data_IF_208431352999
#
_entry.id   IF_208431352999
#
_cell.length_a   1.000
_cell.length_b   1.000
_cell.length_c   1.000
_cell.angle_alpha   90.00
_cell.angle_beta   90.00
_cell.angle_gamma   90.00
#
_symmetry.space_group_name_H-M   'P 1'
#
loop_
_entity.id
_entity.type
_entity.pdbx_description
1 polymer ?
#
# COMPACT_ATOMS: atom_id res chain seq x y z
N UNK A 1 20.20 -52.47 51.79
CA UNK A 1 20.24 -52.21 53.09
C UNK A 1 21.63 -51.69 52.92
N UNK A 2 21.78 -49.57 53.45
CA UNK A 2 22.62 -49.17 54.60
C UNK A 2 23.87 -48.85 54.61
N UNK A 3 24.03 -47.74 53.77
CA UNK A 3 25.42 -46.90 54.22
C UNK A 3 24.92 -45.66 54.85
N UNK A 4 24.64 -45.46 55.80
CA UNK A 4 24.80 -44.14 56.78
C UNK A 4 26.12 -43.16 56.32
N UNK A 5 25.55 -41.90 56.06
CA UNK A 5 26.28 -40.61 56.18
C UNK A 5 26.49 -40.34 57.81
N UNK A 6 27.45 -39.97 58.02
CA UNK A 6 27.86 -39.00 59.54
C UNK A 6 28.70 -37.72 59.01
N UNK A 7 27.49 -36.98 59.73
CA UNK A 7 27.59 -35.52 59.50
C UNK A 7 28.39 -34.77 60.59
N UNK A 8 29.39 -34.08 59.93
CA UNK A 8 30.48 -34.04 61.31
C UNK A 8 30.03 -32.19 61.94
N UNK A 9 29.79 -32.03 62.79
CA UNK A 9 29.07 -30.92 64.43
C UNK A 9 30.06 -30.05 64.10
N UNK A 10 30.07 -28.40 63.60
CA UNK A 10 30.63 -27.67 63.87
C UNK A 10 29.97 -26.57 64.67
N UNK A 11 30.70 -26.28 65.60
CA UNK A 11 30.12 -25.29 67.31
C UNK A 11 30.88 -23.91 66.84
N UNK A 12 29.84 -23.39 66.77
CA UNK A 12 29.80 -21.78 66.66
C UNK A 12 29.85 -21.24 68.65
N UNK A 13 30.70 -20.52 68.43
CA UNK A 13 30.98 -19.80 69.81
C UNK A 13 29.81 -18.68 70.07
N UNK A 14 29.06 -18.78 70.92
CA UNK A 14 28.18 -17.40 71.45
C UNK A 14 28.40 -16.67 71.94
N UNK A 15 29.08 -15.67 71.79
CA UNK A 15 29.61 -14.48 72.87
C UNK A 15 28.21 -13.94 73.28
N UNK A 16 27.79 -13.67 74.57
CA UNK A 16 26.50 -12.97 74.73
C UNK A 16 26.74 -11.79 74.97
N UNK A 17 26.24 -11.17 74.37
CA UNK A 17 25.85 -9.68 74.66
C UNK A 17 24.52 -9.53 75.55
N UNK A 18 24.41 -8.92 76.78
CA UNK A 18 23.69 -8.15 77.82
C UNK A 18 22.56 -7.57 77.00
N UNK A 19 21.40 -7.87 77.12
CA UNK A 19 20.59 -7.47 76.47
C UNK A 19 20.05 -6.28 78.01
N UNK A 20 20.63 -5.06 77.33
CA UNK A 20 20.05 -3.58 77.95
C UNK A 20 18.57 -3.54 77.65
N UNK A 21 17.69 -3.02 78.15
CA UNK A 21 16.38 -2.65 77.74
C UNK A 21 16.42 -1.13 77.10
N UNK A 22 15.95 -1.46 75.73
CA UNK A 22 15.67 -0.51 74.76
C UNK A 22 15.36 1.08 75.46
N UNK A 23 15.93 2.23 75.75
CA UNK A 23 15.88 3.40 76.60
C UNK A 23 14.30 3.08 75.07
N UNK A 24 13.57 4.46 75.80
CA UNK A 24 12.42 4.96 75.53
C UNK A 24 12.85 5.69 74.09
N UNK A 25 14.00 6.73 73.93
CA UNK A 25 14.68 7.37 73.41
C UNK A 25 14.89 6.09 71.75
N UNK A 26 15.22 4.74 71.93
CA UNK A 26 15.75 4.09 70.92
C UNK A 26 14.21 4.20 70.36
N UNK A 27 13.63 3.32 70.74
CA UNK A 27 11.99 2.71 70.66
C UNK A 27 11.37 4.55 70.11
N UNK A 28 11.63 4.92 70.26
CA UNK A 28 10.78 6.47 69.11
C UNK A 28 11.63 6.79 68.14
N UNK A 29 12.96 6.55 68.15
CA UNK A 29 13.65 6.48 66.84
C UNK A 29 13.52 5.32 65.95
N UNK A 30 13.11 4.07 66.49
CA UNK A 30 12.61 3.07 65.46
C UNK A 30 11.48 3.22 64.97
N UNK A 31 10.38 3.95 65.89
CA UNK A 31 8.57 4.51 65.37
C UNK A 31 9.29 5.32 64.14
N UNK A 32 9.94 6.55 64.41
CA UNK A 32 10.18 6.79 63.56
C UNK A 32 10.36 6.56 61.91
N UNK A 33 11.80 6.06 62.01
CA UNK A 33 11.91 5.24 61.06
C UNK A 33 11.33 4.29 60.29
N UNK A 34 10.37 3.61 60.90
CA UNK A 34 9.01 3.11 60.55
C UNK A 34 8.28 4.09 59.87
N UNK A 35 8.31 4.99 60.69
CA UNK A 35 6.89 6.55 60.17
C UNK A 35 7.31 6.53 58.66
N UNK A 36 8.88 7.37 58.41
CA UNK A 36 9.45 7.55 57.65
C UNK A 36 9.29 6.64 56.50
N UNK A 37 10.00 5.39 56.59
CA UNK A 37 9.60 4.57 55.36
C UNK A 37 7.93 3.81 55.12
N UNK A 38 7.36 3.98 56.05
CA UNK A 38 5.76 4.17 55.79
C UNK A 38 5.65 5.04 54.58
N UNK A 39 5.62 6.54 55.06
CA UNK A 39 5.56 7.77 54.02
C UNK A 39 6.40 7.65 52.75
N UNK A 40 7.41 6.81 52.64
CA UNK A 40 8.39 6.64 51.58
C UNK A 40 7.20 5.69 50.47
N UNK A 41 7.02 4.55 51.00
CA UNK A 41 6.46 3.22 50.26
C UNK A 41 5.00 3.61 50.02
N UNK A 42 4.30 4.84 50.43
CA UNK A 42 2.92 5.50 50.37
C UNK A 42 3.13 6.12 48.99
N UNK A 43 4.27 7.34 49.21
CA UNK A 43 4.54 7.94 47.79
C UNK A 43 4.90 7.18 46.48
N UNK A 44 5.56 5.80 47.15
CA UNK A 44 5.97 4.97 45.69
C UNK A 44 4.77 4.63 45.23
N UNK A 45 4.01 3.56 46.18
CA UNK A 45 2.45 3.25 46.08
C UNK A 45 2.12 4.35 45.21
N UNK A 46 1.69 5.20 45.67
CA UNK A 46 1.41 6.41 44.71
C UNK A 46 1.26 6.85 43.21
N UNK A 47 2.96 6.60 43.26
CA UNK A 47 3.80 6.80 41.83
C UNK A 47 3.32 5.54 40.94
N UNK A 48 3.45 4.52 41.31
CA UNK A 48 2.74 2.97 41.05
C UNK A 48 1.37 3.10 40.55
N UNK A 49 0.48 3.57 40.93
CA UNK A 49 -0.55 3.43 40.95
C UNK A 49 -1.05 4.55 39.60
N UNK A 50 -0.36 5.94 39.82
CA UNK A 50 0.05 6.84 38.47
C UNK A 50 0.63 5.84 37.37
N UNK A 51 1.09 5.40 37.37
CA UNK A 51 1.75 4.41 36.00
C UNK A 51 1.05 4.14 35.59
N UNK A 52 0.30 2.65 36.53
CA UNK A 52 -0.75 2.00 36.06
C UNK A 52 -2.25 2.84 35.74
N UNK A 53 -2.51 3.67 36.05
CA UNK A 53 -3.24 4.69 35.22
C UNK A 53 -2.92 5.23 34.01
N UNK A 54 -1.66 5.55 33.41
CA UNK A 54 -1.25 5.97 32.82
C UNK A 54 -1.04 4.82 31.34
N UNK A 55 -0.42 3.53 31.89
CA UNK A 55 -0.56 2.17 31.35
C UNK A 55 -2.02 1.98 31.00
N UNK A 56 -3.14 1.99 31.51
CA UNK A 56 -3.95 1.73 31.23
C UNK A 56 -4.57 2.46 30.00
N UNK A 57 -4.25 4.14 29.86
CA UNK A 57 -4.72 4.96 28.57
C UNK A 57 -4.00 4.52 27.62
N UNK A 58 -2.49 3.97 27.57
CA UNK A 58 -2.22 3.91 26.57
C UNK A 58 -2.83 2.42 26.02
N UNK A 59 -2.71 1.39 26.97
CA UNK A 59 -3.63 0.01 26.37
C UNK A 59 -5.09 0.15 25.81
N UNK A 60 -5.88 1.63 26.18
CA UNK A 60 -6.99 1.76 25.92
C UNK A 60 -6.82 2.58 24.16
N UNK A 61 -5.60 3.36 24.35
CA UNK A 61 -5.32 3.82 22.49
C UNK A 61 -4.36 2.83 21.63
N UNK A 62 -4.18 1.76 22.19
CA UNK A 62 -4.09 0.46 21.22
C UNK A 62 -4.94 -0.31 20.63
N UNK A 63 -5.90 -0.47 21.70
CA UNK A 63 -6.79 -0.71 21.96
C UNK A 63 -7.66 -0.13 20.71
N UNK A 64 -7.96 1.42 20.64
CA UNK A 64 -8.66 2.13 19.50
C UNK A 64 -7.78 1.86 18.17
N UNK A 65 -6.58 1.72 18.17
CA UNK A 65 -5.86 1.53 16.84
C UNK A 65 -6.09 0.08 16.54
N UNK A 66 -6.28 -0.72 17.31
CA UNK A 66 -6.81 -2.11 16.89
C UNK A 66 -7.82 -2.70 15.89
N UNK A 67 -9.17 -1.57 17.10
CA UNK A 67 -10.30 -1.86 16.51
C UNK A 67 -10.22 -1.02 14.77
N UNK A 68 -9.36 0.36 14.41
CA UNK A 68 -9.40 0.81 13.60
C UNK A 68 -8.56 0.13 12.50
N UNK A 69 -7.72 -0.85 13.03
CA UNK A 69 -6.87 -1.29 11.73
C UNK A 69 -7.79 -2.85 11.13
N UNK A 70 -8.29 -3.58 12.86
CA UNK A 70 -9.54 -4.75 12.25
C UNK A 70 -10.24 -4.36 11.21
N UNK A 71 -10.98 -2.39 11.55
CA UNK A 71 -11.59 -2.31 10.37
C UNK A 71 -11.16 -2.22 8.81
N UNK A 72 -9.94 -1.40 9.00
CA UNK A 72 -9.53 -1.24 7.41
C UNK A 72 -8.98 -2.57 7.07
N UNK A 73 -8.73 -4.10 7.85
CA UNK A 73 -8.60 -5.34 6.96
C UNK A 73 -9.91 -5.89 6.58
N UNK A 74 -10.68 -5.36 7.38
CA UNK A 74 -12.24 -5.99 6.61
C UNK A 74 -12.64 -5.16 5.30
N UNK A 75 -12.63 -4.19 5.42
CA UNK A 75 -12.54 -3.11 4.06
C UNK A 75 -11.85 -3.43 2.97
N UNK A 76 -10.60 -4.07 3.37
CA UNK A 76 -9.16 -4.56 2.29
C UNK A 76 -10.31 -5.41 1.91
N UNK A 77 -10.36 -6.69 2.91
CA UNK A 77 -10.81 -8.37 2.55
C UNK A 77 -12.60 -8.01 1.75
N UNK A 78 -13.08 -7.12 2.20
CA UNK A 78 -14.49 -6.57 1.59
C UNK A 78 -14.23 -6.16 -0.08
N UNK A 79 -12.85 -5.18 -0.35
CA UNK A 79 -12.65 -5.18 -2.06
C UNK A 79 -11.75 -5.96 -2.41
N UNK A 80 -11.10 -6.87 -1.81
CA UNK A 80 -10.75 -7.80 -2.44
C UNK A 80 -11.43 -8.76 -2.59
N UNK A 81 -12.78 -9.00 -2.09
CA UNK A 81 -13.26 -10.03 -2.75
C UNK A 81 -14.66 -9.37 -4.24
N UNK A 82 -14.51 -8.01 -4.24
CA UNK A 82 -14.99 -7.25 -5.51
C UNK A 82 -14.45 -7.23 -6.45
N UNK A 83 -13.22 -7.14 -6.86
CA UNK A 83 -11.87 -7.13 -7.41
C UNK A 83 -11.73 -8.45 -8.04
N UNK A 84 -12.13 -9.91 -7.38
CA UNK A 84 -12.37 -11.09 -7.48
C UNK A 84 -13.58 -11.01 -8.86
N UNK A 85 -14.03 -11.09 -8.37
CA UNK A 85 -15.67 -11.15 -9.62
C UNK A 85 -15.59 -9.94 -10.69
N UNK A 86 -14.99 -8.63 -10.35
CA UNK A 86 -14.82 -8.44 -11.56
C UNK A 86 -13.60 -8.46 -12.45
N UNK A 87 -12.78 -9.32 -11.60
CA UNK A 87 -11.64 -9.80 -12.98
C UNK A 87 -12.77 -11.37 -13.14
N UNK A 88 -13.27 -12.03 -12.68
CA UNK A 88 -14.20 -13.13 -13.69
C UNK A 88 -14.94 -11.99 -14.47
N UNK A 89 -15.75 -11.12 -14.09
CA UNK A 89 -16.61 -10.48 -15.18
C UNK A 89 -15.88 -10.53 -16.38
N UNK A 90 -14.77 -9.20 -15.82
CA UNK A 90 -14.02 -9.13 -17.39
C UNK A 90 -13.63 -9.86 -17.99
N UNK A 91 -13.28 -11.00 -17.55
CA UNK A 91 -12.77 -12.41 -18.22
C UNK A 91 -13.70 -12.57 -19.54
N UNK A 92 -15.03 -12.96 -18.55
CA UNK A 92 -16.30 -13.49 -19.33
C UNK A 92 -16.98 -12.27 -20.19
N UNK A 93 -16.81 -10.52 -19.97
CA UNK A 93 -16.98 -10.06 -21.26
C UNK A 93 -15.84 -10.54 -22.30
N UNK A 94 -14.49 -10.42 -22.04
CA UNK A 94 -13.51 -10.44 -22.54
C UNK A 94 -14.14 -12.21 -23.85
N UNK A 95 -14.16 -13.66 -23.47
CA UNK A 95 -14.59 -14.34 -24.30
C UNK A 95 -16.02 -14.45 -24.95
N UNK A 96 -16.86 -13.29 -24.46
CA UNK A 96 -18.15 -12.62 -25.46
C UNK A 96 -17.74 -12.35 -26.65
N UNK A 97 -16.74 -10.91 -26.17
CA UNK A 97 -16.29 -10.00 -27.69
C UNK A 97 -15.56 -11.11 -28.37
N UNK A 98 -14.94 -12.06 -27.94
CA UNK A 98 -13.53 -12.85 -28.81
C UNK A 98 -15.04 -13.37 -29.82
N UNK A 99 -16.30 -14.15 -29.19
CA UNK A 99 -16.97 -14.65 -29.87
C UNK A 99 -18.24 -13.83 -31.07
N UNK A 100 -18.17 -12.42 -30.20
CA UNK A 100 -18.75 -11.44 -31.09
C UNK A 100 -17.74 -10.86 -32.29
N UNK A 101 -16.38 -11.12 -32.25
CA UNK A 101 -15.66 -10.63 -33.54
C UNK A 101 -15.21 -11.85 -34.32
N UNK A 102 -15.19 -13.08 -33.86
CA UNK A 102 -15.85 -14.13 -35.04
C UNK A 102 -16.76 -14.47 -35.77
N UNK A 103 -17.66 -13.69 -34.57
CA UNK A 103 -19.13 -13.88 -35.74
C UNK A 103 -19.17 -12.31 -36.53
N UNK A 104 -18.56 -11.39 -36.68
CA UNK A 104 -18.31 -10.35 -37.35
C UNK A 104 -18.17 -10.17 -38.75
N UNK A 105 -17.31 -11.49 -39.10
CA UNK A 105 -16.69 -11.97 -40.15
C UNK A 105 -18.31 -12.83 -40.64
N UNK A 106 -18.98 -13.41 -40.02
CA UNK A 106 -20.40 -14.36 -40.62
C UNK A 106 -21.02 -13.25 -41.28
N UNK A 107 -21.02 -11.74 -40.77
CA UNK A 107 -22.20 -10.87 -41.47
C UNK A 107 -21.63 -10.12 -42.63
N UNK A 108 -19.91 -10.02 -42.94
CA UNK A 108 -19.44 -9.70 -43.90
C UNK A 108 -19.54 -10.64 -44.67
N UNK A 109 -19.26 -11.99 -44.28
CA UNK A 109 -19.62 -13.36 -45.82
C UNK A 109 -21.20 -13.11 -45.95
N UNK A 110 -22.07 -12.95 -45.31
CA UNK A 110 -23.53 -12.57 -45.57
C UNK A 110 -23.88 -11.39 -46.40
N UNK A 111 -22.96 -10.47 -46.00
CA UNK A 111 -23.17 -8.91 -46.75
C UNK A 111 -22.88 -9.29 -48.60
N UNK A 112 -21.27 -10.30 -48.40
CA UNK A 112 -21.14 -10.54 -49.98
C UNK A 112 -21.94 -11.31 -50.49
N UNK A 113 -22.55 -12.51 -49.51
CA UNK A 113 -23.30 -13.31 -50.35
C UNK A 113 -24.61 -12.58 -50.64
N UNK A 114 -25.08 -11.38 -50.50
CA UNK A 114 -26.36 -10.50 -50.26
C UNK A 114 -26.27 -9.80 -51.39
N UNK A 115 -25.05 -9.61 -51.80
CA UNK A 115 -24.40 -8.65 -52.84
C UNK A 115 -24.53 -9.48 -54.20
N UNK A 116 -23.66 -10.72 -53.78
CA UNK A 116 -23.74 -11.90 -55.05
C UNK A 116 -24.90 -11.90 -55.55
N UNK A 117 -25.94 -12.50 -54.65
CA UNK A 117 -27.28 -12.78 -54.73
C UNK A 117 -27.90 -11.20 -55.54
N UNK A 118 -27.91 -9.80 -55.46
CA UNK A 118 -28.30 -8.86 -55.89
C UNK A 118 -27.96 -8.64 -57.32
N UNK A 119 -26.65 -9.13 -57.96
CA UNK A 119 -26.09 -9.23 -58.86
C UNK A 119 -26.75 -10.28 -59.78
N UNK A 120 -27.19 -11.31 -59.55
CA UNK A 120 -27.80 -12.64 -60.13
C UNK A 120 -29.12 -12.15 -60.23
N UNK A 121 -29.77 -11.82 -59.39
CA UNK A 121 -30.94 -10.88 -59.56
C UNK A 121 -31.19 -9.75 -60.57
N UNK A 122 -29.88 -9.22 -60.88
CA UNK A 122 -30.02 -8.58 -61.80
C UNK A 122 -29.62 -8.80 -63.35
N UNK A 123 -29.03 -10.22 -63.12
CA UNK A 123 -28.74 -10.87 -64.20
C UNK A 123 -30.11 -11.76 -64.75
N UNK A 124 -30.93 -12.45 -64.02
CA UNK A 124 -32.00 -13.03 -63.77
C UNK A 124 -32.99 -12.00 -64.82
N UNK A 125 -32.70 -10.60 -64.96
CA UNK A 125 -33.80 -9.66 -65.39
C UNK A 125 -33.48 -9.55 -66.77
N UNK A 126 -32.05 -10.01 -67.08
CA UNK A 126 -31.83 -10.10 -68.40
C UNK A 126 -31.90 -11.36 -69.35
N UNK A 127 -31.91 -12.37 -68.89
CA UNK A 127 -32.99 -13.84 -69.62
C UNK A 127 -32.30 -14.88 -69.83
N UNK A 128 -32.84 -15.84 -69.66
CA UNK A 128 -32.67 -17.40 -70.25
C UNK A 128 -32.47 -18.42 -69.56
N UNK A 129 -33.34 -19.33 -69.51
CA UNK A 129 -33.39 -20.80 -69.39
C UNK A 129 -32.30 -22.09 -68.58
N UNK A 130 -32.51 -22.13 -67.72
CA UNK A 130 -32.30 -23.35 -66.44
C UNK A 130 -32.96 -23.57 -65.30
N UNK A 131 -34.71 -23.33 -65.75
CA UNK A 131 -35.10 -23.12 -64.64
C UNK A 131 -35.33 -24.20 -63.18
N UNK A 132 -34.97 -25.39 -63.69
CA UNK A 132 -35.17 -26.71 -62.78
C UNK A 132 -33.80 -26.57 -61.73
N UNK A 133 -32.64 -26.51 -62.26
CA UNK A 133 -31.26 -26.60 -61.53
C UNK A 133 -31.36 -25.26 -60.66
N UNK A 134 -31.70 -23.96 -61.64
CA UNK A 134 -31.98 -22.59 -60.37
C UNK A 134 -33.39 -23.08 -59.34
N UNK A 135 -34.55 -23.44 -59.50
CA UNK A 135 -35.19 -24.15 -58.46
C UNK A 135 -34.54 -24.28 -57.23
N UNK A 136 -33.36 -25.79 -57.55
CA UNK A 136 -32.86 -27.11 -57.05
C UNK A 136 -31.73 -26.05 -55.53
N UNK A 137 -31.08 -24.57 -56.70
CA UNK A 137 -29.85 -23.64 -56.19
C UNK A 137 -31.00 -22.76 -55.06
N UNK A 138 -31.91 -22.56 -55.68
CA UNK A 138 -32.61 -20.99 -54.53
C UNK A 138 -33.17 -21.81 -53.58
N UNK A 139 -33.91 -22.87 -53.74
CA UNK A 139 -34.39 -24.20 -52.56
C UNK A 139 -32.85 -24.20 -51.73
N UNK A 140 -31.65 -24.38 -51.73
CA UNK A 140 -30.36 -24.65 -51.33
C UNK A 140 -29.91 -23.06 -50.58
N UNK A 141 -30.30 -22.10 -50.94
CA UNK A 141 -30.23 -20.94 -50.64
C UNK A 141 -31.40 -20.23 -49.22
N UNK A 142 -32.64 -20.53 -50.00
CA UNK A 142 -34.02 -20.45 -48.76
C UNK A 142 -33.20 -21.12 -47.55
N UNK A 143 -32.86 -22.43 -47.77
CA UNK A 143 -32.22 -23.07 -46.06
C UNK A 143 -31.50 -22.65 -46.03
N UNK A 144 -30.27 -22.13 -46.41
CA UNK A 144 -29.22 -21.21 -46.31
C UNK A 144 -29.48 -19.70 -45.37
N UNK A 145 -30.54 -19.02 -45.94
CA UNK A 145 -30.89 -18.11 -45.33
C UNK A 145 -31.24 -18.51 -44.00
N UNK A 146 -32.49 -19.06 -43.97
CA UNK A 146 -32.96 -19.96 -42.71
C UNK A 146 -31.92 -19.98 -41.90
N UNK A 147 -31.37 -20.93 -42.59
CA UNK A 147 -30.11 -21.30 -41.38
C UNK A 147 -29.53 -20.19 -40.94
N UNK A 148 -28.75 -19.08 -41.65
CA UNK A 148 -27.91 -18.17 -41.24
C UNK A 148 -29.22 -16.89 -40.69
N UNK A 149 -30.19 -16.77 -40.56
CA UNK A 149 -31.62 -16.36 -40.11
C UNK A 149 -31.47 -16.83 -38.36
N UNK A 150 -31.51 -17.67 -38.41
CA UNK A 150 -31.67 -18.60 -36.80
C UNK A 150 -30.13 -18.15 -36.20
N UNK A 151 -28.88 -17.82 -37.11
CA UNK A 151 -27.58 -17.31 -36.36
C UNK A 151 -28.05 -16.14 -35.68
N UNK A 152 -28.79 -15.07 -36.69
CA UNK A 152 -28.53 -13.38 -36.44
C UNK A 152 -29.67 -13.46 -35.03
N UNK A 153 -30.49 -14.33 -35.27
CA UNK A 153 -30.84 -14.33 -34.15
C UNK A 153 -30.72 -14.62 -32.38
N UNK A 154 -29.60 -15.92 -32.24
CA UNK A 154 -29.05 -15.97 -31.67
C UNK A 154 -27.63 -14.98 -31.31
N UNK A 155 -27.19 -14.43 -32.24
CA UNK A 155 -26.20 -13.06 -32.20
C UNK A 155 -26.83 -12.27 -31.68
N UNK A 156 -28.21 -11.68 -32.14
CA UNK A 156 -28.95 -10.49 -31.81
C UNK A 156 -29.09 -11.13 -30.15
N UNK A 157 -29.39 -11.90 -29.64
CA UNK A 157 -29.46 -12.59 -27.83
C UNK A 157 -28.30 -12.47 -27.09
N UNK A 158 -27.27 -13.09 -28.20
CA UNK A 158 -25.82 -12.73 -27.15
C UNK A 158 -25.31 -10.79 -26.94
N UNK A 159 -25.67 -10.05 -28.47
CA UNK A 159 -25.45 -8.67 -28.08
C UNK A 159 -26.26 -8.04 -27.11
N UNK A 160 -27.47 -8.38 -26.86
CA UNK A 160 -28.52 -8.16 -25.37
C UNK A 160 -27.53 -8.85 -24.15
N UNK A 161 -27.41 -9.63 -23.94
CA UNK A 161 -26.50 -10.26 -22.92
C UNK A 161 -25.28 -9.64 -22.66
N UNK A 162 -24.80 -9.41 -24.16
CA UNK A 162 -23.32 -8.17 -23.81
C UNK A 162 -23.48 -7.08 -23.19
N UNK A 163 -24.42 -6.58 -23.53
CA UNK A 163 -24.74 -4.92 -23.44
C UNK A 163 -25.40 -5.18 -21.85
N UNK A 164 -26.23 -5.80 -21.28
CA UNK A 164 -26.53 -5.65 -20.13
C UNK A 164 -25.50 -6.02 -19.22
N UNK A 165 -24.44 -6.98 -19.68
CA UNK A 165 -23.30 -7.04 -19.02
C UNK A 165 -22.33 -5.73 -19.16
N UNK A 166 -22.18 -5.30 -20.13
CA UNK A 166 -22.04 -3.44 -20.29
C UNK A 166 -22.42 -2.81 -19.05
N UNK A 167 -23.66 -2.98 -19.33
CA UNK A 167 -24.26 -1.90 -18.21
C UNK A 167 -23.88 -2.25 -16.63
N UNK A 168 -23.89 -3.37 -15.68
CA UNK A 168 -23.40 -3.70 -14.82
C UNK A 168 -22.11 -2.94 -14.11
N UNK A 169 -21.69 -3.80 -15.51
CA UNK A 169 -20.11 -3.08 -15.46
C UNK A 169 -19.71 -2.07 -15.29
N UNK A 170 -20.70 -0.86 -16.48
CA UNK A 170 -20.46 0.40 -16.09
C UNK A 170 -21.40 0.78 -14.50
N UNK A 171 -22.47 0.28 -13.81
CA UNK A 171 -22.81 0.55 -12.99
C UNK A 171 -21.96 0.34 -11.54
N UNK A 172 -21.10 -0.90 -12.03
CA UNK A 172 -19.83 -0.84 -10.93
C UNK A 172 -18.95 0.17 -10.90
N UNK A 173 -18.08 0.59 -11.78
CA UNK A 173 -17.67 1.68 -12.75
C UNK A 173 -18.14 3.05 -11.83
N UNK A 174 -19.28 2.80 -11.38
CA UNK A 174 -19.70 4.18 -10.68
C UNK A 174 -19.21 4.25 -9.12
N UNK A 175 -19.12 3.22 -8.80
CA UNK A 175 -18.55 2.90 -7.14
C UNK A 175 -16.97 3.22 -6.99
N UNK A 176 -16.20 3.38 -8.54
CA UNK A 176 -15.33 4.10 -8.64
C UNK A 176 -15.12 5.47 -8.42
N UNK A 177 -16.08 5.76 -8.57
CA UNK A 177 -16.42 7.43 -8.42
C UNK A 177 -16.37 7.73 -6.85
N UNK A 178 -16.89 6.73 -6.40
CA UNK A 178 -17.36 7.06 -4.71
C UNK A 178 -15.51 6.72 -4.42
N UNK A 179 -14.77 5.97 -4.45
CA UNK A 179 -13.60 5.69 -4.35
C UNK A 179 -12.22 7.34 -4.40
N UNK A 180 -13.01 8.00 -5.85
CA UNK A 180 -12.08 9.35 -5.61
C UNK A 180 -13.11 9.98 -4.97
N UNK A 181 -14.27 10.17 -4.97
CA UNK A 181 -14.83 10.90 -3.29
C UNK A 181 -14.14 10.62 -2.34
N UNK A 182 -14.19 9.70 -1.55
CA UNK A 182 -13.47 9.47 -0.61
C UNK A 182 -11.71 10.00 -0.20
N UNK A 183 -10.93 9.73 -1.49
CA UNK A 183 -9.96 10.48 -2.04
C UNK A 183 -9.68 11.81 -2.17
N UNK A 184 -10.77 12.49 -1.87
CA UNK A 184 -11.11 13.92 -2.00
C UNK A 184 -11.38 14.44 -0.66
N UNK A 185 -12.20 13.45 0.16
CA UNK A 185 -12.22 13.47 1.75
C UNK A 185 -10.68 13.82 2.10
N UNK A 186 -10.62 12.22 1.99
CA UNK A 186 -8.96 12.01 2.72
C UNK A 186 -7.82 13.02 2.53
N UNK A 187 -7.87 13.91 1.43
CA UNK A 187 -7.18 15.09 1.00
C UNK A 187 -7.85 16.56 1.60
N UNK A 188 -8.47 16.61 1.30
CA UNK A 188 -9.17 17.83 2.47
C UNK A 188 -9.01 17.45 4.31
N UNK A 189 -9.22 16.28 4.85
CA UNK A 189 -8.70 15.87 5.69
C UNK A 189 -7.20 16.61 6.42
N UNK A 190 -6.33 15.90 5.28
CA UNK A 190 -4.80 16.17 5.22
C UNK A 190 -4.53 17.32 4.87
N UNK A 191 -5.32 18.20 4.27
CA UNK A 191 -5.01 19.31 4.01
C UNK A 191 -5.41 20.20 5.54
N UNK A 192 -6.55 20.24 6.42
CA UNK A 192 -7.25 20.92 7.68
C UNK A 192 -5.55 20.39 8.40
N UNK A 193 -5.40 19.24 8.77
CA UNK A 193 -4.15 18.66 9.14
C UNK A 193 -2.69 19.23 9.05
N UNK A 194 -2.40 19.77 7.72
CA UNK A 194 -1.06 20.64 7.60
C UNK A 194 -1.47 21.66 7.97
N UNK A 195 -2.47 22.69 7.90
CA UNK A 195 -2.62 23.85 8.57
C UNK A 195 -3.01 24.00 9.59
N UNK A 196 -3.18 23.11 10.77
CA UNK A 196 -3.22 22.80 12.23
C UNK A 196 -1.80 22.56 12.63
N UNK A 197 -0.64 22.08 11.42
CA UNK A 197 0.55 21.70 11.72
C UNK A 197 1.33 23.41 11.78
N UNK A 198 0.84 23.82 10.98
CA UNK A 198 1.27 25.49 10.90
C UNK A 198 0.75 25.96 11.64
N UNK A 199 -0.02 26.23 12.16
CA UNK A 199 -0.22 26.58 13.45
C UNK A 199 0.20 26.02 14.86
N UNK A 200 0.83 25.11 14.88
CA UNK A 200 1.97 24.44 15.51
C UNK A 200 3.06 24.92 15.92
N UNK A 201 3.29 24.83 14.93
CA UNK A 201 4.48 26.05 14.46
C UNK A 201 5.05 27.33 14.72
N UNK A 202 3.45 27.83 14.79
CA UNK A 202 3.70 29.35 15.32
C UNK A 202 3.57 29.25 16.88
N UNK A 203 2.93 28.39 17.52
CA UNK A 203 2.84 27.96 18.70
C UNK A 203 4.04 27.76 19.59
N UNK A 204 5.14 26.82 18.69
CA UNK A 204 6.37 26.88 19.28
C UNK A 204 7.24 27.91 19.16
N UNK A 205 6.85 28.82 18.80
CA UNK A 205 7.73 30.23 18.75
C UNK A 205 7.41 31.22 19.99
N UNK A 206 5.83 30.80 19.96
CA UNK A 206 5.22 31.49 21.56
C UNK A 206 5.99 30.64 22.86
N UNK A 207 6.64 29.36 22.85
CA UNK A 207 6.77 28.44 23.55
C UNK A 207 8.38 28.88 24.07
N UNK A 208 9.00 29.45 23.03
CA UNK A 208 10.19 29.88 22.94
C UNK A 208 10.48 31.06 23.91
N UNK A 209 9.59 31.97 23.43
CA UNK A 209 9.41 33.02 24.24
C UNK A 209 9.38 33.14 25.72
N UNK A 210 8.24 32.35 26.19
CA UNK A 210 7.96 32.03 27.40
C UNK A 210 8.98 31.47 27.66
N UNK A 211 9.32 30.48 27.39
CA UNK A 211 10.86 29.87 27.86
C UNK A 211 11.90 30.97 28.48
N UNK A 212 11.97 31.63 27.58
CA UNK A 212 13.02 33.01 27.85
C UNK A 212 12.42 33.38 29.26
N UNK A 213 11.43 34.12 29.10
CA UNK A 213 10.90 34.72 30.09
C UNK A 213 10.52 34.02 31.33
N UNK A 214 10.74 32.51 31.59
CA UNK A 214 11.03 31.85 32.55
C UNK A 214 12.04 31.80 32.98
N UNK A 215 13.26 31.55 31.76
CA UNK A 215 14.71 31.70 32.60
C UNK A 215 14.89 32.95 33.24
N UNK A 216 14.38 34.38 32.73
CA UNK A 216 15.02 35.12 33.15
C UNK A 216 13.90 35.16 34.91
N UNK A 217 12.66 35.02 34.76
CA UNK A 217 12.48 34.87 35.92
C UNK A 217 13.15 33.88 37.37
N UNK A 218 13.76 32.30 36.45
CA UNK A 218 14.34 31.86 37.89
C UNK A 218 16.18 32.31 38.11
N UNK A 219 16.63 32.90 37.05
CA UNK A 219 17.71 34.06 37.32
C UNK A 219 17.11 34.77 38.94
N UNK A 220 16.08 35.32 38.29
CA UNK A 220 15.65 36.61 39.68
C UNK A 220 15.56 36.10 40.32
N UNK A 221 14.19 34.56 40.76
CA UNK A 221 14.30 33.67 41.69
C UNK A 221 15.77 33.42 42.65
N UNK A 222 16.79 33.21 41.76
CA UNK A 222 18.06 33.10 42.25
C UNK A 222 18.90 33.76 43.07
N UNK A 223 18.72 34.99 42.73
CA UNK A 223 19.08 36.16 43.13
C UNK A 223 18.42 36.82 44.79
N UNK A 224 17.05 36.52 44.80
CA UNK A 224 15.92 36.68 45.67
C UNK A 224 16.36 35.13 46.86
N UNK A 225 17.19 34.36 46.38
CA UNK A 225 17.55 33.87 47.59
C UNK A 225 18.56 33.36 48.29
N UNK A 226 19.52 33.72 47.05
CA UNK A 226 21.05 35.11 47.79
C UNK A 226 20.79 36.40 48.54
N UNK A 227 19.78 36.94 48.38
CA UNK A 227 19.60 38.04 49.32
C UNK A 227 18.60 37.25 50.21
N UNK A 228 18.08 36.40 50.75
CA UNK A 228 17.87 35.68 51.11
C UNK A 228 18.76 35.12 52.66
N UNK A 229 20.06 34.73 52.06
CA UNK A 229 20.82 34.32 52.87
C UNK A 229 21.93 35.61 53.49
N UNK A 230 21.70 36.77 53.08
CA UNK A 230 22.41 37.81 53.26
C UNK A 230 21.00 38.39 54.41
N UNK A 231 20.06 38.23 54.53
CA UNK A 231 19.00 38.51 55.11
C UNK A 231 19.10 37.49 56.44
N UNK A 232 19.55 36.31 56.25
CA UNK A 232 20.23 35.72 57.40
C UNK A 232 21.45 35.85 58.57
N UNK A 233 22.14 36.82 57.62
CA UNK A 233 23.23 37.23 58.12
C UNK A 233 22.93 38.45 59.08
N UNK A 234 22.28 39.35 58.27
CA UNK A 234 21.92 40.72 59.01
C UNK A 234 20.77 40.10 60.35
N UNK A 235 20.19 39.01 59.95
CA UNK A 235 19.29 38.91 61.19
C UNK A 235 20.40 38.30 62.34
N UNK A 236 21.41 37.85 62.19
CA UNK A 236 22.60 37.29 63.24
C UNK A 236 23.29 38.85 64.08
N UNK A 237 23.50 39.40 63.02
CA UNK A 237 24.02 40.81 63.31
C UNK A 237 22.91 41.74 64.00
N UNK A 238 21.74 41.35 63.99
CA UNK A 238 20.71 42.56 64.59
C UNK A 238 20.62 42.06 65.96
N UNK A 239 20.63 40.63 65.99
CA UNK A 239 20.80 39.79 67.15
C UNK A 239 21.64 39.60 67.95
N UNK A 240 23.01 40.00 67.39
CA UNK A 240 23.97 40.30 68.14
C UNK A 240 24.37 41.68 68.95
N UNK A 241 23.60 42.45 68.21
CA UNK A 241 23.99 44.11 68.34
C UNK A 241 22.51 43.87 69.62
N UNK A 242 21.26 43.64 69.85
CA UNK A 242 20.56 43.76 70.63
C UNK A 242 20.96 42.85 72.15
N UNK A 243 21.93 41.60 72.22
CA UNK A 243 22.48 41.24 73.07
C UNK A 243 23.21 42.55 73.72
N UNK A 244 24.09 43.01 73.09
CA UNK A 244 24.65 44.10 73.39
C UNK A 244 24.01 45.43 73.93
N UNK A 245 23.00 46.10 73.67
CA UNK A 245 21.80 46.89 73.80
C UNK A 245 21.09 46.56 74.93
N UNK A 246 21.02 45.65 75.38
CA UNK A 246 20.11 45.28 76.70
C UNK A 246 20.82 45.76 77.49
N UNK A 247 22.03 45.38 77.62
CA UNK A 247 22.96 46.70 78.65
C UNK A 247 22.91 47.86 78.96
N UNK A 248 21.90 48.65 77.99
CA UNK A 248 21.88 50.34 78.23
C UNK A 248 20.15 50.20 77.73
N UNK A 249 19.51 50.01 78.89
CA UNK A 249 17.82 49.76 79.22
C UNK A 249 16.81 50.78 78.41
N UNK A 250 17.47 51.92 77.36
CA UNK A 250 16.63 53.06 76.79
C UNK A 250 16.67 52.35 74.96
N UNK A 251 17.77 51.40 74.71
CA UNK A 251 17.91 51.26 73.26
C UNK A 251 17.52 49.64 73.38
N UNK A 252 17.49 49.05 73.79
CA UNK A 252 16.94 47.31 73.86
C UNK A 252 15.41 47.55 73.06
N UNK A 253 14.62 48.52 73.50
CA UNK A 253 13.44 47.96 73.35
C UNK A 253 13.57 48.67 71.70
N UNK A 254 13.81 49.52 71.39
CA UNK A 254 13.26 50.08 70.20
C UNK A 254 14.24 49.01 69.36
N UNK A 255 15.26 48.36 69.35
CA UNK A 255 15.95 47.38 68.75
C UNK A 255 15.39 45.75 68.27
N UNK A 256 14.39 45.47 69.79
CA UNK A 256 13.44 44.68 69.92
C UNK A 256 12.25 44.60 68.70
N UNK A 257 11.98 45.97 68.42
CA UNK A 257 10.58 46.28 67.67
C UNK A 257 11.13 45.87 66.33
N UNK A 258 12.62 46.52 65.75
CA UNK A 258 13.46 46.02 64.50
C UNK A 258 13.69 44.78 64.38
N UNK A 259 13.76 43.78 65.27
CA UNK A 259 14.01 42.42 64.87
C UNK A 259 12.86 42.17 64.75
N UNK A 260 11.92 42.40 65.31
CA UNK A 260 10.46 41.73 65.01
C UNK A 260 10.33 41.76 63.56
N UNK A 261 10.31 42.92 63.17
CA UNK A 261 9.85 43.75 61.71
C UNK A 261 10.50 42.83 60.96
N UNK A 262 12.22 42.86 61.27
CA UNK A 262 12.90 42.41 60.40
C UNK A 262 12.69 40.46 60.02
N UNK A 263 12.14 39.99 61.28
CA UNK A 263 12.24 38.30 61.21
C UNK A 263 10.56 38.27 60.24
N UNK A 264 9.45 38.52 60.52
CA UNK A 264 8.20 39.12 59.69
C UNK A 264 8.37 40.01 58.25
N UNK A 265 9.05 40.48 58.26
CA UNK A 265 9.28 40.71 56.47
C UNK A 265 10.17 39.85 55.92
N UNK A 266 11.57 39.02 56.85
CA UNK A 266 12.42 37.73 56.08
C UNK A 266 11.63 36.58 55.85
N UNK A 267 10.47 36.34 57.00
CA UNK A 267 9.68 35.19 56.78
C UNK A 267 8.90 35.32 55.29
N UNK A 268 7.86 36.62 55.25
CA UNK A 268 7.02 36.89 54.10
C UNK A 268 8.06 36.97 52.51
N UNK A 269 9.02 36.94 52.48
CA UNK A 269 10.01 36.93 50.90
C UNK A 269 10.62 35.85 51.02
N UNK A 270 10.71 35.13 52.16
CA UNK A 270 11.19 33.48 51.82
C UNK A 270 9.95 32.66 51.54
N UNK A 271 8.76 32.78 52.25
CA UNK A 271 7.46 32.59 51.45
C UNK A 271 6.93 32.60 49.80
N UNK A 272 6.73 34.06 49.98
CA UNK A 272 6.89 34.78 48.38
C UNK A 272 7.92 33.61 47.50
N UNK A 273 9.06 33.59 47.55
CA UNK A 273 10.32 33.26 46.87
C UNK A 273 10.42 31.77 46.62
N UNK A 274 10.00 30.58 47.53
CA UNK A 274 9.37 29.86 48.04
C UNK A 274 8.67 29.51 46.72
N UNK A 275 7.40 29.83 46.93
CA UNK A 275 6.54 29.93 46.36
C UNK A 275 6.55 29.89 44.44
N UNK A 276 7.41 31.27 44.18
CA UNK A 276 7.83 31.49 42.33
C UNK A 276 8.44 30.07 42.39
N UNK A 277 9.79 29.62 43.08
CA UNK A 277 10.56 28.36 42.79
C UNK A 277 10.01 27.81 42.41
N UNK A 278 8.61 27.20 43.10
CA UNK A 278 7.87 25.83 43.08
C UNK A 278 6.83 26.10 41.52
N UNK A 279 6.28 27.28 41.93
CA UNK A 279 5.83 27.54 40.43
C UNK A 279 6.55 27.67 38.97
N UNK A 280 7.67 28.03 39.06
CA UNK A 280 8.57 27.72 37.60
C UNK A 280 9.32 26.31 37.61
N UNK A 281 9.54 26.01 38.37
CA UNK A 281 9.55 24.63 38.25
C UNK A 281 8.36 23.51 37.64
N UNK A 282 6.95 24.05 38.44
CA UNK A 282 6.02 23.19 37.76
C UNK A 282 5.67 23.52 36.19
N UNK A 283 6.06 24.75 35.88
CA UNK A 283 5.97 25.56 34.68
C UNK A 283 6.80 24.63 33.53
N UNK A 284 8.70 24.46 34.09
CA UNK A 284 9.27 24.18 33.33
C UNK A 284 8.93 23.12 32.97
N UNK A 285 8.64 21.87 34.04
CA UNK A 285 8.30 20.51 33.78
C UNK A 285 6.97 20.64 32.64
N UNK A 286 6.00 21.06 32.57
CA UNK A 286 4.93 21.42 31.45
C UNK A 286 5.44 21.99 29.68
N UNK A 287 6.52 22.91 29.87
CA UNK A 287 7.25 22.98 28.62
C UNK A 287 7.57 21.76 28.43
N UNK A 288 8.62 21.51 28.90
CA UNK A 288 9.83 19.80 28.67
C UNK A 288 8.30 18.86 28.17
N UNK A 289 7.46 19.02 28.82
CA UNK A 289 6.14 17.37 28.36
C UNK A 289 5.58 18.37 27.19
N UNK A 290 5.73 19.33 26.67
CA UNK A 290 5.11 19.94 25.67
C UNK A 290 5.95 19.69 24.06
N UNK A 291 7.26 20.16 24.39
CA UNK A 291 7.92 19.45 23.11
C UNK A 291 8.56 18.48 23.25
N UNK A 292 8.55 17.70 24.24
CA UNK A 292 8.42 15.85 23.77
C UNK A 292 7.12 15.53 22.90
N UNK A 293 5.96 16.20 23.19
CA UNK A 293 4.64 15.94 22.66
C UNK A 293 4.74 16.36 21.33
N UNK A 294 5.27 17.40 20.70
CA UNK A 294 5.57 18.11 19.49
C UNK A 294 6.42 17.55 18.67
N UNK A 295 7.68 16.98 19.37
CA UNK A 295 8.33 16.43 18.90
C UNK A 295 8.09 14.84 18.19
N UNK A 296 7.30 14.26 18.74
CA UNK A 296 6.46 13.21 18.29
C UNK A 296 5.41 13.37 17.30
N UNK A 297 5.03 14.29 17.52
CA UNK A 297 3.87 14.75 16.42
C UNK A 297 4.68 14.87 14.70
N UNK A 298 5.31 16.09 14.65
CA UNK A 298 6.06 15.96 13.90
C UNK A 298 6.55 14.66 12.85
N UNK A 299 7.67 13.63 14.20
CA UNK A 299 8.15 12.66 13.69
C UNK A 299 6.69 11.55 13.16
N UNK A 300 5.76 11.16 13.58
CA UNK A 300 4.57 10.74 13.35
C UNK A 300 3.96 11.50 11.98
N UNK A 301 3.74 12.55 11.99
CA UNK A 301 3.41 13.30 10.52
C UNK A 301 3.90 13.08 9.32
N UNK A 302 5.47 12.86 9.93
CA UNK A 302 6.55 12.71 8.56
C UNK A 302 6.47 11.78 8.08
N UNK A 303 6.51 10.82 9.05
CA UNK A 303 6.12 8.88 8.66
C UNK A 303 5.25 8.61 7.92
N UNK A 304 3.67 9.15 8.07
CA UNK A 304 2.66 9.59 7.73
C UNK A 304 2.33 9.94 5.82
N UNK A 305 3.29 10.80 6.15
CA UNK A 305 3.09 11.51 4.83
C UNK A 305 4.27 10.93 3.71
N UNK A 306 4.73 10.24 4.22
CA UNK A 306 6.18 9.18 3.81
C UNK A 306 4.85 7.55 3.29
N UNK A 307 4.68 7.28 4.24
CA UNK A 307 3.43 6.29 3.74
C UNK A 307 2.55 6.92 2.93
N UNK A 308 2.32 7.76 2.78
CA UNK A 308 1.31 8.21 1.83
C UNK A 308 1.69 8.24 0.25
N UNK A 309 3.59 8.95 0.18
CA UNK A 309 3.92 8.66 -1.04
C UNK A 309 4.12 7.50 -1.68
N UNK A 310 4.74 6.40 -0.23
CA UNK A 310 4.67 4.77 -0.84
C UNK A 310 3.55 4.43 -1.46
N UNK A 311 2.27 4.32 -0.83
CA UNK A 311 0.85 4.09 -1.49
C UNK A 311 0.47 4.52 -2.60
N UNK A 312 1.28 6.16 -2.86
CA UNK A 312 0.71 6.20 -4.34
C UNK A 312 1.79 6.29 -5.19
N UNK A 313 2.91 5.33 -5.07
CA UNK A 313 3.49 4.95 -5.98
C UNK A 313 3.30 3.34 -6.00
N UNK A 314 2.95 2.57 -5.38
CA UNK A 314 2.51 1.69 -5.46
C UNK A 314 1.39 1.52 -6.04
N UNK A 315 0.49 2.24 -5.72
CA UNK A 315 -1.14 2.21 -6.40
C UNK A 315 -0.45 2.73 -7.65
N UNK A 316 -0.38 3.56 -8.47
CA UNK A 316 0.35 3.88 -9.39
C UNK A 316 1.57 2.78 -10.42
N UNK A 317 2.07 2.25 -9.76
CA UNK A 317 2.96 1.01 -10.58
C UNK A 317 2.07 -0.03 -10.53
N UNK A 318 1.40 -0.68 -9.76
CA UNK A 318 0.62 -1.38 -9.84
C UNK A 318 -0.86 -1.69 -10.83
N UNK A 319 -1.17 -0.62 -10.42
CA UNK A 319 -2.06 0.05 -11.80
C UNK A 319 -2.07 0.41 -13.25
N UNK A 320 -0.75 0.47 -13.96
CA UNK A 320 0.20 0.81 -14.47
C UNK A 320 0.90 -0.67 -15.19
N UNK A 321 1.24 -1.18 -14.74
CA UNK A 321 1.66 -2.88 -14.86
C UNK A 321 0.30 -4.10 -14.94
N UNK A 322 -0.77 -3.50 -14.14
CA UNK A 322 -2.02 -4.92 -14.22
C UNK A 322 -2.43 -4.38 -16.15
N UNK A 323 -2.97 -3.00 -16.05
CA UNK A 323 -3.02 -2.51 -17.05
C UNK A 323 -2.39 -2.90 -18.26
N UNK A 324 -0.88 -3.12 -18.68
CA UNK A 324 -0.01 -2.84 -19.35
C UNK A 324 -0.09 -5.12 -19.18
N UNK A 325 -0.29 -5.73 -18.47
CA UNK A 325 -0.11 -7.32 -18.55
C UNK A 325 -1.60 -7.84 -19.36
N UNK A 326 -2.61 -6.68 -18.79
CA UNK A 326 -4.16 -6.80 -19.68
C UNK A 326 -3.98 -6.38 -20.97
N UNK A 327 -3.05 -5.57 -21.42
CA UNK A 327 -3.25 -5.09 -22.62
C UNK A 327 -2.32 -6.02 -23.48
N UNK A 328 -1.67 -6.68 -23.10
CA UNK A 328 -0.28 -7.58 -23.42
C UNK A 328 -1.48 -8.61 -23.59
N UNK A 329 -1.92 -9.72 -22.93
CA UNK A 329 -3.01 -10.57 -22.99
C UNK A 329 -4.02 -10.25 -24.01
N UNK A 330 -4.60 -9.16 -23.96
CA UNK A 330 -5.15 -8.92 -24.78
C UNK A 330 -4.72 -8.99 -26.39
N UNK A 331 -3.94 -8.58 -26.75
CA UNK A 331 -2.97 -8.62 -27.86
C UNK A 331 -2.73 -9.64 -28.40
N UNK A 332 -2.34 -10.84 -27.29
CA UNK A 332 -1.96 -11.96 -27.55
C UNK A 332 -3.08 -12.63 -27.98
N UNK A 333 -4.26 -12.74 -27.62
CA UNK A 333 -5.49 -13.44 -27.75
C UNK A 333 -6.34 -12.64 -29.38
N UNK A 334 -5.74 -11.54 -29.50
CA UNK A 334 -6.36 -10.91 -31.14
C UNK A 334 -5.04 -11.55 -31.97
N UNK A 335 -3.70 -11.51 -31.56
CA UNK A 335 -3.38 -12.68 -32.38
C UNK A 335 -3.31 -13.67 -32.60
N UNK A 336 -4.04 -14.40 -31.89
CA UNK A 336 -4.36 -15.72 -32.06
C UNK A 336 -5.75 -15.83 -32.78
N UNK A 337 -6.27 -15.11 -31.93
CA UNK A 337 -7.93 -15.07 -32.82
C UNK A 337 -7.73 -15.02 -34.86
N UNK A 338 -6.82 -14.04 -34.80
CA UNK A 338 -6.66 -13.55 -36.23
C UNK A 338 -5.83 -14.79 -37.13
N UNK A 339 -4.95 -15.40 -36.41
CA UNK A 339 -4.47 -16.59 -37.38
C UNK A 339 -4.96 -17.35 -37.10
N UNK A 340 -5.91 -17.78 -36.04
CA UNK A 340 -7.55 -18.95 -36.64
C UNK A 340 -7.72 -18.87 -37.32
N UNK A 341 -8.73 -17.37 -37.67
CA UNK A 341 -10.12 -16.82 -38.33
C UNK A 341 -8.89 -17.05 -40.11
N UNK A 342 -7.96 -16.81 -40.40
CA UNK A 342 -7.00 -16.32 -41.64
C UNK A 342 -6.96 -18.59 -41.78
N UNK A 343 -6.20 -19.10 -41.05
CA UNK A 343 -6.60 -20.77 -41.41
C UNK A 343 -7.87 -21.67 -41.37
N UNK A 344 -8.89 -21.16 -40.34
CA UNK A 344 -10.05 -21.46 -40.81
C UNK A 344 -10.73 -21.39 -42.74
N UNK A 345 -9.77 -20.23 -43.32
CA UNK A 345 -10.67 -19.77 -44.55
C UNK A 345 -10.46 -20.74 -45.54
N UNK A 346 -11.06 -21.23 -46.11
CA UNK A 346 -10.98 -22.30 -47.36
C UNK A 346 -9.90 -22.14 -48.50
N UNK A 347 -9.68 -20.61 -49.01
CA UNK A 347 -9.20 -20.47 -50.09
C UNK A 347 -8.04 -19.21 -49.39
N UNK A 348 -6.87 -19.22 -49.95
CA UNK A 348 -6.17 -17.77 -49.55
C UNK A 348 -4.78 -17.33 -50.31
N UNK A 349 -4.40 -16.39 -50.51
CA UNK A 349 -3.61 -16.19 -51.48
C UNK A 349 -2.11 -15.59 -50.78
N UNK A 350 -1.05 -15.82 -51.29
CA UNK A 350 -0.13 -15.35 -50.80
C UNK A 350 0.06 -14.32 -49.74
N UNK A 351 -0.44 -13.21 -50.33
CA UNK A 351 -0.11 -12.24 -49.60
C UNK A 351 -1.01 -12.10 -48.12
N UNK A 352 -2.05 -13.63 -47.96
CA UNK A 352 -2.74 -13.69 -46.67
C UNK A 352 -1.13 -14.17 -45.31
N UNK A 353 -0.82 -15.31 -46.20
CA UNK A 353 0.50 -15.94 -45.87
C UNK A 353 1.68 -14.85 -45.27
N UNK A 354 1.68 -13.98 -45.73
CA UNK A 354 2.29 -12.42 -46.23
C UNK A 354 1.87 -11.59 -44.35
N UNK A 355 0.18 -11.62 -44.75
CA UNK A 355 -0.18 -10.97 -43.50
C UNK A 355 0.07 -11.87 -42.08
N UNK A 356 0.12 -12.92 -42.67
CA UNK A 356 -0.14 -13.66 -40.89
C UNK A 356 1.47 -13.38 -40.25
N UNK A 357 2.77 -13.84 -41.07
CA UNK A 357 3.99 -13.85 -40.79
C UNK A 357 4.13 -12.11 -40.09
N UNK A 358 3.90 -11.47 -40.97
CA UNK A 358 3.93 -10.09 -40.43
C UNK A 358 3.20 -9.74 -39.13
N UNK A 359 1.83 -10.24 -38.93
CA UNK A 359 1.28 -10.37 -37.80
C UNK A 359 2.40 -11.49 -36.46
N UNK A 360 2.39 -12.09 -36.84
CA UNK A 360 3.39 -13.07 -36.29
C UNK A 360 4.55 -12.23 -35.48
N UNK A 361 5.29 -11.36 -36.30
CA UNK A 361 6.69 -10.53 -36.07
C UNK A 361 6.47 -9.38 -35.30
N UNK A 362 5.13 -8.30 -35.96
CA UNK A 362 4.37 -7.99 -34.75
C UNK A 362 3.77 -7.80 -33.22
N UNK A 363 2.99 -9.25 -33.33
CA UNK A 363 3.40 -9.32 -31.65
C UNK A 363 5.06 -9.90 -30.87
N UNK A 364 5.57 -10.44 -31.44
CA UNK A 364 6.89 -10.62 -30.88
C UNK A 364 7.52 -9.72 -30.88
N UNK A 365 7.55 -8.65 -31.57
CA UNK A 365 7.83 -7.21 -31.30
C UNK A 365 7.33 -6.48 -30.23
N UNK A 366 6.11 -6.45 -29.88
CA UNK A 366 5.46 -6.02 -28.81
C UNK A 366 5.93 -6.37 -27.47
N UNK A 367 5.71 -7.81 -27.55
CA UNK A 367 6.35 -8.49 -26.24
C UNK A 367 7.59 -8.17 -25.96
N UNK A 368 8.76 -8.21 -26.62
CA UNK A 368 9.87 -8.08 -26.78
C UNK A 368 10.10 -6.46 -25.72
N UNK A 369 9.41 -5.36 -26.54
CA UNK A 369 9.22 -4.08 -26.02
C UNK A 369 8.79 -3.88 -24.81
N UNK A 370 7.70 -4.75 -24.38
CA UNK A 370 6.94 -4.89 -23.16
C UNK A 370 7.75 -5.55 -21.86
N UNK A 371 8.53 -6.75 -22.40
CA UNK A 371 9.38 -7.31 -21.68
C UNK A 371 10.73 -6.73 -20.96
N UNK A 372 11.11 -5.73 -22.02
CA UNK A 372 12.24 -4.87 -22.00
C UNK A 372 11.89 -3.56 -20.60
N UNK A 373 10.30 -2.92 -21.25
CA UNK A 373 9.83 -2.08 -19.91
C UNK A 373 9.32 -1.90 -18.87
N UNK A 374 8.82 -3.86 -18.96
CA UNK A 374 8.64 -4.60 -16.77
C UNK A 374 10.29 -4.98 -16.48
N UNK A 375 11.43 -4.70 -17.12
CA UNK A 375 12.39 -5.90 -16.59
C UNK A 375 11.88 -7.09 -16.35
N UNK A 376 11.05 -7.56 -16.26
CA UNK A 376 10.61 -9.17 -16.18
C UNK A 376 10.62 -9.76 -18.02
N UNK A 377 11.28 -10.70 -17.70
CA UNK A 377 10.80 -11.71 -18.70
C UNK A 377 9.99 -12.04 -19.29
N UNK A 378 8.82 -10.95 -19.63
CA UNK A 378 7.86 -11.85 -20.31
C UNK A 378 8.03 -12.12 -22.14
N UNK A 379 8.57 -12.38 -22.32
CA UNK A 379 8.46 -13.35 -24.02
C UNK A 379 7.60 -13.75 -24.00
N UNK A 380 6.98 -13.52 -25.88
CA UNK A 380 6.10 -14.61 -25.98
C UNK A 380 6.43 -15.66 -25.51
N UNK A 381 5.51 -17.13 -24.80
CA UNK A 381 5.71 -18.31 -24.81
C UNK A 381 5.93 -19.04 -25.97
N UNK A 382 7.12 -19.65 -26.17
CA UNK A 382 7.31 -20.51 -27.35
C UNK A 382 6.43 -21.30 -28.14
N UNK A 383 5.45 -21.79 -27.30
CA UNK A 383 4.83 -23.09 -27.72
C UNK A 383 3.33 -21.80 -28.73
N UNK A 384 2.96 -20.09 -28.11
CA UNK A 384 2.79 -19.82 -29.08
C UNK A 384 3.36 -19.49 -30.77
N UNK A 385 4.77 -18.81 -30.78
CA UNK A 385 5.36 -18.87 -32.11
C UNK A 385 5.19 -19.73 -32.61
N UNK A 386 5.58 -21.15 -32.15
CA UNK A 386 5.62 -22.64 -32.89
C UNK A 386 4.21 -22.88 -33.51
N UNK A 387 3.11 -22.37 -32.67
CA UNK A 387 2.12 -22.78 -32.96
C UNK A 387 1.19 -21.68 -34.36
N UNK A 388 1.61 -20.69 -34.12
CA UNK A 388 1.52 -19.93 -35.08
C UNK A 388 1.83 -20.09 -36.44
N UNK A 389 3.58 -20.27 -36.19
CA UNK A 389 4.23 -20.71 -37.55
C UNK A 389 3.63 -22.02 -38.02
N UNK A 390 3.29 -23.34 -37.64
CA UNK A 390 2.72 -24.55 -37.37
C UNK A 390 1.43 -24.22 -38.44
N UNK A 391 0.34 -23.06 -38.17
CA UNK A 391 -0.70 -22.74 -38.81
C UNK A 391 -0.40 -22.19 -39.93
N UNK A 392 0.65 -21.01 -40.27
CA UNK A 392 0.96 -20.97 -41.25
C UNK A 392 1.52 -21.99 -42.55
N UNK A 393 1.79 -22.97 -42.43
CA UNK A 393 2.55 -24.12 -42.83
C UNK A 393 0.64 -24.93 -43.49
N UNK A 394 0.22 -25.07 -42.16
CA UNK A 394 -1.04 -25.73 -42.83
C UNK A 394 -1.84 -25.08 -43.41
N UNK A 395 -2.07 -23.55 -43.79
CA UNK A 395 -3.10 -22.64 -44.82
C UNK A 395 -2.12 -22.83 -45.99
N UNK A 396 -0.91 -23.21 -45.77
CA UNK A 396 0.44 -22.84 -47.36
C UNK A 396 -0.28 -24.76 -48.11
N UNK A 397 -0.96 -25.50 -47.04
CA UNK A 397 -0.60 -27.02 -47.85
C UNK A 397 -1.93 -26.74 -48.21
N UNK A 398 -2.74 -26.50 -47.33
CA UNK A 398 -4.53 -25.93 -48.18
C UNK A 398 -4.59 -25.37 -49.11
N UNK A 399 -3.99 -24.23 -49.25
CA UNK A 399 -4.34 -23.54 -49.99
C UNK A 399 -3.21 -23.61 -51.71
N UNK A 400 -2.85 -24.99 -51.56
CA UNK A 400 -1.42 -25.21 -52.67
C UNK A 400 -0.51 -24.18 -52.51
N UNK A 401 0.12 -23.40 -51.72
CA UNK A 401 1.10 -22.55 -52.20
C UNK A 401 2.38 -23.40 -51.88
N UNK A 402 3.64 -23.02 -52.73
CA UNK A 402 4.52 -23.56 -53.07
C UNK A 402 5.48 -23.46 -51.25
N UNK A 403 6.38 -24.35 -51.21
CA UNK A 403 7.28 -24.65 -49.74
C UNK A 403 8.41 -23.08 -49.90
N UNK A 404 9.00 -22.86 -50.87
CA UNK A 404 9.98 -22.32 -51.58
C UNK A 404 9.08 -20.33 -51.17
N UNK A 405 7.83 -20.38 -51.53
CA UNK A 405 7.49 -19.07 -51.69
C UNK A 405 6.83 -18.65 -50.15
N UNK A 406 6.46 -19.59 -49.34
CA UNK A 406 6.33 -19.71 -47.91
C UNK A 406 7.51 -19.08 -46.89
N UNK A 407 8.45 -20.34 -47.20
CA UNK A 407 9.91 -20.02 -46.58
C UNK A 407 10.58 -18.86 -46.93
N UNK A 408 10.49 -18.17 -47.80
CA UNK A 408 10.94 -16.87 -47.90
C UNK A 408 10.23 -16.31 -47.44
N UNK A 409 8.80 -15.73 -46.80
CA UNK A 409 8.41 -14.82 -46.84
C UNK A 409 8.04 -15.34 -45.03
N UNK A 410 8.24 -16.52 -44.53
CA UNK A 410 9.27 -16.77 -43.00
C UNK A 410 10.07 -15.93 -42.71
N UNK A 411 10.81 -16.38 -43.32
CA UNK A 411 12.24 -15.81 -43.43
C UNK A 411 12.50 -14.56 -43.39
N UNK A 412 11.85 -13.72 -44.32
CA UNK A 412 11.85 -12.76 -44.38
C UNK A 412 11.61 -11.56 -43.50
N UNK A 413 10.39 -12.14 -42.81
CA UNK A 413 9.46 -11.37 -42.01
C UNK A 413 9.75 -11.72 -40.27
N UNK A 414 10.03 -12.99 -39.65
CA UNK A 414 10.78 -13.62 -38.53
C UNK A 414 11.81 -13.72 -38.20
N UNK A 415 13.11 -13.95 -39.81
CA UNK A 415 14.73 -14.10 -39.34
C UNK A 415 14.49 -15.42 -38.98
N UNK A 416 15.94 -15.87 -39.28
CA UNK A 416 16.75 -17.03 -39.49
C UNK A 416 16.56 -17.77 -38.00
N UNK A 417 16.70 -17.16 -36.89
CA UNK A 417 16.95 -17.31 -35.31
C UNK A 417 15.19 -17.72 -34.89
N UNK A 418 14.69 -16.85 -35.22
CA UNK A 418 13.09 -17.40 -34.85
C UNK A 418 11.96 -18.09 -35.80
N UNK A 419 12.30 -18.27 -36.59
CA UNK A 419 12.24 -19.36 -37.17
C UNK A 419 12.80 -20.73 -37.20
N UNK A 420 14.09 -20.85 -36.44
CA UNK A 420 14.42 -22.06 -36.18
C UNK A 420 14.27 -22.43 -35.17
N UNK A 421 13.82 -22.03 -34.35
CA UNK A 421 13.03 -22.30 -32.88
C UNK A 421 11.67 -22.37 -33.05
N UNK A 422 10.65 -22.09 -34.07
CA UNK A 422 9.43 -22.10 -34.31
C UNK A 422 9.04 -22.92 -35.24
N UNK A 423 9.76 -23.64 -35.89
CA UNK A 423 9.22 -24.42 -37.11
C UNK A 423 9.59 -26.26 -36.69
N UNK A 424 8.68 -26.65 -36.85
CA UNK A 424 8.29 -28.48 -36.83
C UNK A 424 8.71 -28.92 -37.74
N UNK A 425 9.89 -29.68 -38.00
CA UNK A 425 10.22 -30.07 -39.01
C UNK A 425 9.16 -31.49 -39.46
N UNK A 426 9.13 -32.15 -38.41
CA UNK A 426 7.74 -33.15 -38.53
C UNK A 426 6.87 -32.93 -39.06
N UNK A 427 6.25 -31.77 -39.46
CA UNK A 427 4.71 -30.90 -40.18
C UNK A 427 5.05 -30.65 -41.48
N UNK A 428 6.74 -29.88 -41.31
CA UNK A 428 7.24 -29.34 -43.04
C UNK A 428 7.50 -30.94 -43.89
N UNK A 429 8.08 -31.93 -43.54
CA UNK A 429 8.33 -33.30 -44.26
C UNK A 429 7.04 -33.46 -44.47
N UNK A 430 5.87 -34.11 -43.22
CA UNK A 430 4.69 -34.64 -43.81
C UNK A 430 3.74 -33.95 -45.18
N UNK A 431 3.65 -32.02 -45.09
CA UNK A 431 3.34 -31.53 -45.89
C UNK A 431 4.20 -31.34 -47.71
N UNK A 432 5.10 -31.10 -47.25
CA UNK A 432 5.73 -31.02 -48.25
C UNK A 432 6.92 -31.80 -48.93
N UNK A 433 7.03 -32.72 -47.66
CA UNK A 433 8.14 -34.06 -48.42
C UNK A 433 9.63 -33.47 -47.89
N UNK A 434 10.37 -34.70 -48.15
CA UNK A 434 11.69 -34.46 -47.81
C UNK A 434 12.76 -33.62 -48.26
N UNK A 435 12.41 -33.42 -49.39
CA UNK A 435 13.15 -32.32 -49.92
C UNK A 435 13.19 -31.14 -49.35
N UNK A 436 12.13 -30.62 -48.63
CA UNK A 436 11.81 -29.35 -48.36
C UNK A 436 12.57 -29.25 -47.11
N UNK A 437 12.66 -30.37 -46.19
CA UNK A 437 13.34 -30.85 -44.66
C UNK A 437 14.78 -30.29 -45.05
N UNK A 438 15.35 -31.10 -46.50
CA UNK A 438 16.63 -30.82 -46.74
C UNK A 438 17.12 -29.54 -47.09
N UNK A 439 16.21 -28.93 -47.41
CA UNK A 439 16.15 -27.05 -48.28
C UNK A 439 16.30 -26.30 -46.33
N UNK A 440 15.40 -26.72 -45.59
CA UNK A 440 15.48 -26.29 -44.56
C UNK A 440 16.72 -26.40 -43.47
N UNK A 441 17.20 -27.70 -43.52
CA UNK A 441 18.03 -28.00 -42.66
C UNK A 441 19.66 -27.51 -43.34
N UNK A 442 19.75 -27.40 -44.41
CA UNK A 442 20.52 -26.49 -45.38
C UNK A 442 20.70 -25.13 -44.58
N UNK A 443 19.95 -23.88 -45.16
CA UNK A 443 19.37 -22.77 -44.81
C UNK A 443 19.62 -22.32 -43.32
N UNK A 444 18.65 -22.86 -42.70
CA UNK A 444 18.68 -22.97 -41.14
C UNK A 444 19.62 -23.56 -40.43
N UNK A 445 20.56 -23.75 -40.56
CA UNK A 445 22.07 -24.62 -39.95
C UNK A 445 21.29 -25.77 -38.95
N UNK A 446 20.35 -26.37 -39.33
CA UNK A 446 19.54 -27.83 -38.34
C UNK A 446 20.52 -28.92 -38.57
N UNK A 447 20.76 -29.35 -37.44
CA UNK A 447 21.45 -30.77 -37.58
C UNK A 447 20.69 -31.86 -37.27
#
# INVERSE_FOLDING_TARGET
MTSKTKKKKVKSKTTKTTKKEPTSAAVLKKVATVSDSTKMLSKEIKAMTKIFSENQKVLVTMKNMIDSLTSALEYIQKQSKQINILEDDTQKIFAGLNQVKGQSNLVIKINDQTARLQEEIAKIREGSSETEKLSQKVSQSMDSIKNNSQMIIKIAQRIDEVRDDLRNVSAKTDTSSSVSKDLGDIRRKIESISGKAEQIQTLNGVIDGLKQQFQTVTTKAESLVNLSGKMDTMESEISSLLKRADSSAFVGEGLKSIQSDFSDFKENVSKKTSAIVEKVSSISDLIKRSEASTSEFHSKTDKVFQDLQELKGVTNKASSDTSKEMMALLKLSEFQSNIRMNAESKYGELKDIENMADQTTQIINLFDKLSIEAQEKMPIPHEVRQWAVSKIFDCADKWEVRFSDVFNILTNSLGRDLLKEAIRIRQVRDIFGIRAVDEIRKELNIS
#
